data_IF_230605016052
#
_entry.id   IF_230605016052
#
_cell.length_a   1.000
_cell.length_b   1.000
_cell.length_c   1.000
_cell.angle_alpha   90.00
_cell.angle_beta   90.00
_cell.angle_gamma   90.00
#
_symmetry.space_group_name_H-M   'P 1'
#
loop_
_entity.id
_entity.type
_entity.pdbx_description
1 polymer ?
#
# COMPACT_ATOMS: atom_id res chain seq x y z
N UNK A 1 68.08 40.95 2.73
CA UNK A 1 66.88 39.95 2.08
C UNK A 1 66.68 38.57 2.66
N UNK A 2 67.64 37.56 3.57
CA UNK A 2 67.10 36.15 3.45
C UNK A 2 65.98 36.05 4.69
N UNK A 3 65.34 36.84 5.85
CA UNK A 3 64.40 35.97 6.50
C UNK A 3 63.03 35.75 6.08
N UNK A 4 63.02 36.88 5.08
CA UNK A 4 61.41 36.56 4.63
C UNK A 4 61.22 34.99 3.75
N UNK A 5 61.90 34.77 3.01
CA UNK A 5 62.33 33.30 2.38
C UNK A 5 61.75 32.41 3.25
N UNK A 6 62.33 32.27 5.13
CA UNK A 6 62.27 31.38 5.52
C UNK A 6 61.10 31.29 6.11
N UNK A 7 60.24 32.32 6.35
CA UNK A 7 59.27 32.37 6.86
C UNK A 7 58.05 31.87 5.90
N UNK A 8 58.16 32.53 4.83
CA UNK A 8 57.29 31.49 3.91
C UNK A 8 57.48 29.90 3.59
N UNK A 9 58.58 29.81 3.46
CA UNK A 9 58.94 28.17 3.55
C UNK A 9 58.07 27.42 4.86
N UNK A 10 58.51 28.08 5.68
CA UNK A 10 57.60 27.72 6.91
C UNK A 10 56.42 27.61 7.06
N UNK A 11 55.40 28.69 6.69
CA UNK A 11 53.73 28.64 6.75
C UNK A 11 53.03 27.60 5.12
N UNK A 12 54.25 27.37 4.18
CA UNK A 12 53.91 26.80 3.39
C UNK A 12 54.19 25.24 3.66
N UNK A 13 55.32 24.88 4.72
CA UNK A 13 55.25 23.20 5.25
C UNK A 13 54.06 23.13 6.35
N UNK A 14 53.56 24.18 6.99
CA UNK A 14 52.59 24.26 8.27
C UNK A 14 51.18 24.09 7.37
N UNK A 15 50.89 24.95 6.12
CA UNK A 15 49.98 24.61 5.29
C UNK A 15 49.95 23.47 4.57
N UNK A 16 51.17 22.82 4.04
CA UNK A 16 51.71 21.25 3.45
C UNK A 16 51.03 20.12 4.62
N UNK A 17 51.05 20.38 5.93
CA UNK A 17 51.12 19.48 6.86
C UNK A 17 49.80 19.42 7.06
N UNK A 18 49.19 20.54 7.60
CA UNK A 18 47.76 20.51 7.97
C UNK A 18 46.57 20.01 7.20
N UNK A 19 46.97 20.32 5.56
CA UNK A 19 46.24 19.77 4.62
C UNK A 19 46.07 18.46 4.10
N UNK A 20 47.78 17.86 4.85
CA UNK A 20 47.77 16.27 4.97
C UNK A 20 46.74 15.82 6.04
N UNK A 21 46.75 16.50 7.21
CA UNK A 21 46.24 16.04 8.54
C UNK A 21 44.65 16.03 8.49
N UNK A 22 44.11 16.81 7.49
CA UNK A 22 42.81 17.23 7.01
C UNK A 22 42.48 16.92 5.88
N UNK A 23 43.00 15.65 5.30
CA UNK A 23 42.84 14.67 3.87
C UNK A 23 42.20 13.21 4.45
N UNK A 24 41.48 13.54 4.12
CA UNK A 24 40.73 11.82 4.55
C UNK A 24 41.27 10.62 3.36
N UNK A 25 41.43 9.89 4.13
CA UNK A 25 42.50 8.60 3.34
C UNK A 25 41.01 7.99 2.40
N UNK A 26 41.28 8.11 1.01
CA UNK A 26 40.32 7.30 0.44
C UNK A 26 39.81 5.82 0.29
N UNK A 27 38.37 5.60 1.04
CA UNK A 27 38.08 4.31 0.55
C UNK A 27 38.20 3.60 -0.69
N UNK A 28 38.89 2.15 -0.02
CA UNK A 28 38.94 1.34 -1.22
C UNK A 28 37.76 -0.07 -0.87
N UNK A 29 37.13 0.21 -2.38
CA UNK A 29 36.34 -1.22 -2.57
C UNK A 29 36.96 -2.08 -3.49
N UNK A 30 36.87 -3.24 -3.44
CA UNK A 30 37.19 -4.53 -4.09
C UNK A 30 35.66 -5.12 -4.13
N UNK A 31 35.48 -5.46 -5.74
CA UNK A 31 34.46 -6.27 -6.29
C UNK A 31 34.77 -7.68 -7.44
N UNK A 32 34.73 -8.68 -6.61
CA UNK A 32 35.45 -9.97 -7.53
C UNK A 32 33.68 -10.74 -8.36
N UNK A 33 33.83 -10.06 -9.19
CA UNK A 33 32.65 -10.63 -10.81
C UNK A 33 32.71 -12.02 -10.85
N UNK A 34 33.84 -12.91 -10.58
CA UNK A 34 34.08 -14.07 -10.90
C UNK A 34 33.15 -15.31 -10.15
N UNK A 35 33.32 -14.71 -8.89
CA UNK A 35 32.73 -15.23 -7.48
C UNK A 35 31.36 -15.02 -7.19
N UNK A 36 30.03 -15.58 -7.78
CA UNK A 36 29.01 -15.66 -7.33
C UNK A 36 28.69 -16.13 -5.99
N UNK A 37 28.25 -15.77 -5.03
CA UNK A 37 27.97 -16.25 -3.59
C UNK A 37 26.81 -16.53 -3.01
N UNK A 38 25.77 -15.92 -3.60
CA UNK A 38 24.36 -16.17 -3.54
C UNK A 38 23.21 -15.15 -4.32
N UNK A 39 22.04 -15.77 -4.25
CA UNK A 39 21.66 -14.64 -5.22
C UNK A 39 20.63 -14.00 -4.36
N UNK A 40 20.69 -12.49 -4.83
CA UNK A 40 20.08 -11.45 -4.72
C UNK A 40 18.98 -11.18 -5.18
N UNK A 41 17.68 -11.03 -4.04
CA UNK A 41 16.91 -10.46 -4.24
C UNK A 41 16.22 -9.26 -4.51
N UNK A 42 15.44 -8.65 -5.27
CA UNK A 42 14.86 -7.46 -5.46
C UNK A 42 13.95 -7.23 -4.71
N UNK A 43 13.93 -6.84 -3.34
CA UNK A 43 12.91 -6.88 -2.45
C UNK A 43 12.06 -5.74 -1.88
N UNK A 44 13.08 -4.52 -2.81
CA UNK A 44 12.48 -2.80 -2.47
C UNK A 44 11.44 -2.69 -3.52
N UNK A 45 10.83 -3.66 -4.73
CA UNK A 45 10.15 -3.21 -5.74
C UNK A 45 8.80 -2.89 -5.49
N UNK A 46 8.52 -2.19 -4.58
CA UNK A 46 7.50 -1.31 -3.82
C UNK A 46 7.47 0.05 -3.45
N UNK A 47 6.41 0.87 -4.08
CA UNK A 47 6.07 1.75 -3.56
C UNK A 47 4.56 2.10 -2.75
N UNK A 48 3.95 3.38 -3.14
CA UNK A 48 2.96 3.30 -2.60
C UNK A 48 2.37 5.02 -1.96
N UNK A 49 1.03 5.16 -1.82
CA UNK A 49 0.68 6.39 -1.88
C UNK A 49 -0.73 6.44 -0.45
N UNK A 50 -1.58 7.36 -0.40
CA UNK A 50 -2.64 7.94 -0.10
C UNK A 50 -3.27 9.17 -0.72
N UNK A 51 -4.92 8.61 -1.73
CA UNK A 51 -5.37 9.93 -1.97
C UNK A 51 -5.74 11.28 -0.75
N UNK A 52 -6.00 12.09 -0.97
CA UNK A 52 -6.26 13.50 -0.22
C UNK A 52 -7.52 13.25 0.19
N UNK A 53 -7.82 13.87 1.02
CA UNK A 53 -9.56 13.98 1.95
C UNK A 53 -10.08 15.01 0.89
N UNK A 54 -11.30 14.91 1.02
CA UNK A 54 -12.32 13.66 1.20
C UNK A 54 -11.95 12.06 0.59
N UNK A 55 -12.14 11.36 1.07
CA UNK A 55 -11.44 10.01 0.28
C UNK A 55 -12.80 9.30 -0.43
N UNK A 56 -13.98 9.98 0.20
CA UNK A 56 -15.43 9.57 -0.80
C UNK A 56 -15.23 10.08 -2.47
N UNK A 57 -14.13 10.75 -2.91
CA UNK A 57 -13.86 11.26 -3.88
C UNK A 57 -12.34 10.98 -4.08
N UNK A 58 -11.87 10.32 -4.10
CA UNK A 58 -10.70 9.46 -4.26
C UNK A 58 -10.50 9.37 -5.40
N UNK A 59 -11.28 8.60 -6.28
CA UNK A 59 -11.20 8.48 -7.63
C UNK A 59 -11.12 10.04 -8.24
N UNK A 60 -11.46 11.01 -8.08
CA UNK A 60 -11.05 12.47 -8.33
C UNK A 60 -9.29 12.45 -8.67
N UNK A 61 -8.79 11.74 -8.05
CA UNK A 61 -7.27 12.07 -7.99
C UNK A 61 -6.43 10.48 -7.86
N UNK A 62 -6.92 9.57 -8.06
CA UNK A 62 -6.69 7.99 -8.65
C UNK A 62 -6.89 7.66 -10.01
N UNK A 63 -7.50 8.62 -10.62
CA UNK A 63 -8.17 8.73 -12.13
C UNK A 63 -7.44 9.76 -13.05
N UNK A 64 -7.45 10.82 -12.29
CA UNK A 64 -6.57 12.12 -12.99
C UNK A 64 -5.52 11.81 -13.63
N UNK A 65 -5.62 12.75 -14.51
CA UNK A 65 -4.35 12.65 -16.11
C UNK A 65 -3.23 12.66 -15.22
N UNK A 66 -3.04 13.72 -13.26
CA UNK A 66 -1.74 13.39 -12.90
C UNK A 66 -1.26 12.17 -12.58
N UNK A 67 -2.09 11.30 -11.77
CA UNK A 67 -1.91 9.93 -11.52
C UNK A 67 -1.39 8.92 -13.08
N UNK A 68 -1.92 9.07 -13.82
CA UNK A 68 -2.19 8.50 -15.16
C UNK A 68 -0.67 8.45 -15.33
N UNK A 69 -0.37 10.01 -15.69
CA UNK A 69 1.37 10.06 -15.80
C UNK A 69 2.12 9.73 -15.00
N UNK A 70 2.06 9.94 -13.26
CA UNK A 70 2.60 8.97 -12.48
C UNK A 70 3.31 7.57 -12.47
N UNK A 71 1.78 7.07 -12.26
CA UNK A 71 1.84 5.47 -12.94
C UNK A 71 2.49 5.05 -14.14
N UNK A 72 2.80 5.88 -14.92
CA UNK A 72 3.64 5.85 -16.12
C UNK A 72 4.90 5.89 -15.86
N UNK A 73 5.82 7.00 -15.10
CA UNK A 73 6.78 7.22 -14.63
C UNK A 73 7.07 5.80 -13.66
N UNK A 74 6.37 5.19 -12.73
CA UNK A 74 6.70 4.25 -11.76
C UNK A 74 6.79 2.81 -12.76
N UNK A 75 5.67 2.94 -13.75
CA UNK A 75 6.10 1.72 -14.63
C UNK A 75 7.47 1.59 -15.18
N UNK A 76 7.49 3.07 -16.03
CA UNK A 76 8.48 3.09 -16.71
C UNK A 76 10.28 2.52 -16.09
N UNK A 77 9.89 2.35 -14.91
CA UNK A 77 11.01 1.86 -14.32
C UNK A 77 11.75 0.72 -14.62
N UNK A 78 13.55 0.29 -15.15
CA UNK A 78 13.66 -0.80 -16.03
C UNK A 78 13.11 -2.15 -15.18
N UNK A 79 13.09 -3.25 -15.62
CA UNK A 79 13.27 -4.54 -15.74
C UNK A 79 12.03 -4.86 -14.70
N UNK A 80 10.97 -3.29 -14.53
CA UNK A 80 10.40 -3.85 -13.17
C UNK A 80 10.85 -3.69 -11.75
N UNK A 81 11.66 -2.46 -11.84
CA UNK A 81 12.51 -1.96 -11.07
C UNK A 81 11.44 -1.66 -9.82
N UNK A 82 10.25 -0.90 -9.93
CA UNK A 82 8.79 -0.91 -9.26
C UNK A 82 7.71 -2.08 -9.75
N UNK A 83 7.19 -2.93 -9.00
CA UNK A 83 6.37 -3.89 -9.09
C UNK A 83 4.90 -3.63 -8.42
N UNK A 84 4.74 -3.15 -7.50
CA UNK A 84 3.43 -3.06 -6.48
C UNK A 84 3.57 -1.42 -6.38
N UNK A 85 2.38 -1.24 -5.96
CA UNK A 85 1.44 0.38 -5.37
C UNK A 85 0.57 0.10 -4.51
N UNK A 86 1.24 0.06 -3.19
CA UNK A 86 0.20 0.12 -2.48
C UNK A 86 -0.46 1.08 -2.20
N UNK A 87 -2.11 1.22 -1.75
CA UNK A 87 -3.21 2.61 -2.62
C UNK A 87 -3.81 2.62 -1.00
N UNK A 88 -3.67 3.42 -0.21
CA UNK A 88 -4.74 3.50 0.68
C UNK A 88 -6.06 4.09 0.20
N UNK A 89 -7.33 3.50 0.64
CA UNK A 89 -8.67 3.74 0.40
C UNK A 89 -9.51 3.15 -0.78
N UNK A 90 -9.08 1.92 -1.28
CA UNK A 90 -9.18 1.47 -2.25
C UNK A 90 -10.80 0.92 -2.56
N UNK A 91 -11.21 1.21 -1.39
CA UNK A 91 -12.48 0.44 -1.04
C UNK A 91 -13.57 1.66 -1.26
N UNK A 92 -13.29 2.95 -1.15
CA UNK A 92 -13.75 3.84 -1.40
C UNK A 92 -14.00 4.28 -2.63
N UNK A 93 -13.18 3.76 -3.64
CA UNK A 93 -13.69 3.94 -5.21
C UNK A 93 -14.89 2.84 -5.23
N UNK A 94 -15.58 1.96 -4.65
CA UNK A 94 -16.61 1.34 -4.87
C UNK A 94 -17.56 2.56 -4.20
N UNK A 95 -18.98 2.05 -5.31
CA UNK A 95 -20.28 2.89 -4.06
C UNK A 95 -20.82 1.78 -3.97
N UNK A 96 -21.86 2.54 -2.81
CA UNK A 96 -23.19 1.30 -2.75
C UNK A 96 -24.32 1.79 -2.78
N UNK A 97 -25.18 1.42 -3.66
CA UNK A 97 -26.56 1.42 -2.95
C UNK A 97 -27.73 0.72 -2.28
N UNK A 98 -28.66 0.97 -2.28
CA UNK A 98 -29.71 0.24 -1.47
C UNK A 98 -29.55 0.12 0.43
N UNK A 99 -29.60 -0.87 0.91
CA UNK A 99 -29.89 -0.25 2.97
C UNK A 99 -28.87 -2.29 3.14
N UNK A 100 -27.98 -2.08 3.89
CA UNK A 100 -27.33 -3.36 4.95
C UNK A 100 -28.78 -4.57 4.88
N UNK A 101 -28.60 -5.60 4.22
CA UNK A 101 -29.96 -6.40 4.75
C UNK A 101 -31.53 -6.42 3.72
N UNK A 102 -31.83 -5.76 3.07
CA UNK A 102 -32.42 -4.97 1.84
C UNK A 102 -32.60 -5.19 0.75
N UNK A 103 -31.05 -5.50 -0.22
CA UNK A 103 -30.55 -5.45 -1.28
C UNK A 103 -29.45 -4.05 -1.91
N UNK A 104 -28.12 -4.68 -0.60
CA UNK A 104 -27.13 -3.81 -0.85
C UNK A 104 -26.28 -4.22 -2.35
N UNK A 105 -26.25 -2.85 -3.35
CA UNK A 105 -25.59 -3.14 -5.02
C UNK A 105 -24.70 -2.52 -4.78
N UNK A 106 -23.62 -3.37 -5.13
CA UNK A 106 -22.22 -1.94 -5.47
C UNK A 106 -21.75 -1.72 -6.70
N UNK A 107 -21.15 -0.88 -7.19
CA UNK A 107 -20.82 -0.64 -8.31
C UNK A 107 -19.10 0.09 -8.24
N UNK A 108 -18.67 -0.66 -8.95
CA UNK A 108 -16.71 -0.97 -9.06
C UNK A 108 -16.59 -0.01 -10.25
N UNK A 109 -17.25 0.83 -10.88
CA UNK A 109 -16.47 1.29 -12.27
C UNK A 109 -15.23 2.22 -11.56
N UNK A 110 -15.02 2.78 -11.01
CA UNK A 110 -13.84 3.72 -10.53
C UNK A 110 -12.68 2.66 -10.01
N UNK A 111 -13.03 1.67 -9.10
CA UNK A 111 -12.00 0.41 -8.77
C UNK A 111 -11.53 -0.20 -9.70
N UNK A 112 -12.23 -0.46 -11.36
CA UNK A 112 -12.07 -1.20 -12.45
C UNK A 112 -10.92 -0.66 -13.08
N UNK A 113 -11.59 0.73 -13.20
CA UNK A 113 -10.66 1.83 -13.58
C UNK A 113 -9.50 2.56 -13.08
N UNK A 114 -8.97 2.07 -11.95
CA UNK A 114 -7.70 2.11 -11.48
C UNK A 114 -7.00 0.75 -11.54
N UNK A 115 -7.48 -0.19 -11.36
CA UNK A 115 -6.85 -1.34 -11.68
C UNK A 115 -6.22 -1.85 -12.47
N UNK A 116 -7.06 -1.19 -14.01
CA UNK A 116 -6.59 -1.21 -15.64
C UNK A 116 -5.58 -0.46 -15.14
N UNK A 117 -5.49 1.00 -14.89
CA UNK A 117 -4.53 1.52 -15.21
C UNK A 117 -3.18 0.59 -14.62
N UNK A 118 -3.01 0.89 -13.34
CA UNK A 118 -2.54 -0.47 -13.06
C UNK A 118 -1.76 -1.44 -13.73
N UNK A 119 -2.54 -1.93 -14.33
CA UNK A 119 -2.42 -3.36 -15.23
C UNK A 119 -1.41 -2.73 -16.90
N UNK A 120 -2.36 -1.48 -17.28
CA UNK A 120 -1.70 -0.54 -18.34
C UNK A 120 -0.04 -0.28 -18.34
N UNK A 121 -0.02 -0.15 -16.97
CA UNK A 121 1.46 0.07 -16.48
C UNK A 121 2.44 -1.21 -16.12
N UNK A 122 1.81 -2.38 -15.66
CA UNK A 122 2.36 -3.74 -15.28
C UNK A 122 2.99 -3.38 -13.98
N UNK A 123 1.86 -2.76 -13.45
CA UNK A 123 1.95 -2.38 -11.79
C UNK A 123 1.06 -3.63 -11.21
N UNK A 124 1.67 -4.20 -10.11
CA UNK A 124 0.65 -4.35 -8.90
C UNK A 124 0.08 -4.25 -7.98
N UNK A 125 -1.28 -4.14 -7.50
CA UNK A 125 -1.80 -3.26 -6.07
C UNK A 125 -1.58 -4.09 -5.59
N UNK A 126 -1.12 -3.48 -3.98
CA UNK A 126 -1.28 -3.62 -2.55
C UNK A 126 -2.15 -3.16 -2.44
N UNK A 127 -3.59 -4.17 -2.58
CA UNK A 127 -4.57 -3.98 -2.29
C UNK A 127 -4.85 -4.21 -0.92
N UNK A 128 -5.00 -3.26 -0.17
CA UNK A 128 -5.73 -2.89 1.09
C UNK A 128 -7.09 -2.69 1.42
N UNK A 129 -7.82 -3.99 2.20
CA UNK A 129 -8.92 -3.33 2.28
C UNK A 129 -9.35 -2.55 3.54
N UNK A 130 -9.16 -1.43 2.84
CA UNK A 130 -9.93 0.16 3.41
C UNK A 130 -10.52 0.68 2.84
N UNK A 131 -11.65 1.58 3.42
CA UNK A 131 -12.60 2.37 3.18
C UNK A 131 -13.70 1.51 3.38
N UNK A 132 -14.98 2.94 3.60
CA UNK A 132 -16.28 2.51 3.40
C UNK A 132 -17.17 2.66 2.04
N UNK A 133 -17.61 1.81 1.53
CA UNK A 133 -18.07 2.13 -0.37
C UNK A 133 -19.57 3.02 0.31
N UNK A 134 -19.20 4.35 0.02
CA UNK A 134 -20.84 5.12 0.35
C UNK A 134 -20.81 5.30 1.54
N UNK A 135 -19.78 5.37 2.58
CA UNK A 135 -20.45 5.56 3.73
C UNK A 135 -21.27 4.32 4.62
N UNK A 136 -21.46 3.10 4.20
CA UNK A 136 -22.42 1.68 4.24
C UNK A 136 -21.81 0.94 5.59
N UNK A 137 -20.27 1.09 5.90
CA UNK A 137 -19.97 0.27 6.47
C UNK A 137 -19.15 1.29 7.85
N UNK A 138 -19.75 1.49 9.16
CA UNK A 138 -19.64 1.97 10.06
C UNK A 138 -19.38 1.93 11.22
N UNK A 139 -19.61 0.40 11.74
CA UNK A 139 -19.36 -0.78 12.70
C UNK A 139 -19.01 -1.88 12.24
N UNK A 140 -17.70 -2.70 13.09
CA UNK A 140 -17.65 -3.91 12.99
C UNK A 140 -18.08 -4.97 14.26
N UNK A 141 -18.75 -3.79 14.86
CA UNK A 141 -19.15 -4.77 15.92
C UNK A 141 -20.42 -5.31 15.17
N UNK A 142 -21.11 -4.60 14.53
CA UNK A 142 -22.65 -5.05 13.92
C UNK A 142 -22.38 -5.92 12.78
N UNK A 143 -23.21 -7.13 13.54
CA UNK A 143 -23.17 -8.60 13.23
C UNK A 143 -23.67 -8.13 11.51
N UNK A 144 -25.05 -7.55 11.25
CA UNK A 144 -25.60 -7.42 9.78
C UNK A 144 -24.55 -6.86 8.54
N UNK A 145 -23.29 -5.79 9.34
CA UNK A 145 -22.41 -5.50 8.70
C UNK A 145 -21.32 -5.56 8.29
N UNK A 146 -20.79 -7.29 9.09
CA UNK A 146 -19.83 -7.92 8.59
C UNK A 146 -20.13 -9.42 8.26
N UNK A 147 -21.12 -9.48 7.69
CA UNK A 147 -21.88 -10.62 6.91
C UNK A 147 -22.24 -11.66 8.37
N UNK A 148 -22.38 -11.66 9.07
CA UNK A 148 -23.35 -12.40 10.38
C UNK A 148 -24.17 -12.60 9.54
N UNK A 149 -24.76 -14.01 9.39
CA UNK A 149 -26.16 -14.13 9.25
C UNK A 149 -27.20 -13.98 10.57
N UNK A 150 -27.84 -12.77 10.37
CA UNK A 150 -28.87 -12.39 11.90
C UNK A 150 -29.27 -13.82 12.66
N UNK A 151 -29.87 -14.10 13.38
CA UNK A 151 -30.07 -15.00 14.31
C UNK A 151 -30.94 -16.19 13.61
N UNK A 152 -30.65 -17.11 13.29
CA UNK A 152 -30.90 -18.53 12.30
C UNK A 152 -32.25 -18.34 12.60
N UNK A 153 -33.62 -18.23 12.53
CA UNK A 153 -34.82 -18.59 12.95
C UNK A 153 -34.47 -20.07 13.50
N UNK A 154 -34.93 -19.82 15.03
CA UNK A 154 -34.93 -21.17 15.51
C UNK A 154 -36.40 -22.39 15.28
N UNK A 155 -35.77 -23.13 14.37
CA UNK A 155 -36.61 -24.20 13.68
C UNK A 155 -37.95 -24.31 14.03
N UNK A 156 -39.04 -24.20 13.30
CA UNK A 156 -40.35 -23.95 14.26
C UNK A 156 -39.80 -25.92 14.83
N UNK A 157 -40.77 -25.97 16.10
CA UNK A 157 -40.59 -26.81 16.98
C UNK A 157 -41.34 -28.35 16.17
N UNK A 158 -40.63 -29.55 16.21
CA UNK A 158 -40.39 -30.47 15.53
C UNK A 158 -42.20 -30.94 15.64
N UNK A 159 -43.52 -30.82 14.58
CA UNK A 159 -44.63 -31.29 15.37
C UNK A 159 -44.34 -33.00 15.38
N UNK A 160 -43.56 -33.54 15.34
CA UNK A 160 -43.27 -35.21 15.81
C UNK A 160 -42.94 -35.45 16.53
N UNK A 161 -42.25 -34.28 17.62
CA UNK A 161 -41.64 -34.53 18.84
C UNK A 161 -42.08 -35.69 19.66
N UNK A 162 -41.68 -37.16 20.31
CA UNK A 162 -42.98 -37.97 20.74
C UNK A 162 -42.70 -37.12 22.22
N UNK A 163 -43.99 -36.19 22.57
CA UNK A 163 -43.97 -36.25 24.13
C UNK A 163 -45.01 -35.28 24.66
N UNK A 164 -46.44 -34.69 23.64
CA UNK A 164 -47.53 -34.30 24.16
C UNK A 164 -48.74 -35.35 23.56
N UNK A 165 -48.93 -36.73 24.42
CA UNK A 165 -50.03 -37.11 24.36
C UNK A 165 -50.52 -36.96 26.05
N UNK A 166 -51.32 -35.69 26.02
CA UNK A 166 -52.13 -35.54 27.41
C UNK A 166 -52.99 -36.87 27.20
N UNK A 167 -53.33 -37.66 28.77
CA UNK A 167 -54.40 -38.36 28.41
C UNK A 167 -55.42 -37.98 28.23
N UNK A 168 -56.73 -38.12 27.60
CA UNK A 168 -58.12 -38.12 27.85
C UNK A 168 -58.61 -38.81 28.49
N UNK A 169 -59.14 -38.23 29.96
CA UNK A 169 -59.82 -38.89 31.10
C UNK A 169 -61.12 -38.84 30.34
N UNK A 170 -62.00 -40.00 30.40
CA UNK A 170 -63.26 -39.85 30.38
C UNK A 170 -63.83 -39.16 31.81
#
# INVERSE_FOLDING_TARGET
MRPLRRRAARLALLAAALAAALAEAPHLVRVDAARALRPLRHFWRSTGFCPPLPHDQAAQYDLSWDQQLNLAYVGAVPHGGIKQVRTHWLLDLITARGSIGQGLSYNFTHLDGYLDLLRENQLLPGFELMGSPSGHFTDFEDKLQVGGLGPVPADPPDPQAPGSRLPELL
#
